data_IF_222723637419
#
_entry.id   IF_222723637419
#
_cell.length_a   1.000
_cell.length_b   1.000
_cell.length_c   1.000
_cell.angle_alpha   90.00
_cell.angle_beta   90.00
_cell.angle_gamma   90.00
#
_symmetry.space_group_name_H-M   'P 1'
#
loop_
_entity.id
_entity.type
_entity.pdbx_description
1 polymer ?
#
# COMPACT_ATOMS: atom_id res chain seq x y z
N UNK A 1 -7.20 -1.81 14.97
CA UNK A 1 -6.61 -3.03 15.08
C UNK A 1 -6.96 -4.23 14.36
N UNK A 2 -8.71 -4.36 14.52
CA UNK A 2 -8.36 -5.40 12.68
C UNK A 2 -8.07 -5.42 11.66
N UNK A 3 -7.88 -4.06 11.04
CA UNK A 3 -7.41 -3.65 10.05
C UNK A 3 -6.00 -4.36 9.37
N UNK A 4 -5.16 -4.41 10.70
CA UNK A 4 -3.96 -5.38 10.24
C UNK A 4 -3.92 -6.28 10.08
N UNK A 5 -5.27 -7.38 10.76
CA UNK A 5 -5.32 -8.87 10.97
C UNK A 5 -5.79 -8.81 9.26
N UNK A 6 -6.36 -8.53 9.25
CA UNK A 6 -7.21 -8.47 7.75
C UNK A 6 -5.92 -8.33 6.42
N UNK A 7 -5.34 -7.60 6.71
CA UNK A 7 -4.04 -7.17 5.72
C UNK A 7 -3.13 -8.43 5.66
N UNK A 8 -2.69 -8.64 6.87
CA UNK A 8 -2.15 -10.19 7.35
C UNK A 8 -2.49 -11.50 6.41
N UNK A 9 -3.57 -11.97 6.52
CA UNK A 9 -4.56 -12.75 6.30
C UNK A 9 -4.38 -12.46 4.30
N UNK A 10 -4.92 -11.49 3.81
CA UNK A 10 -4.64 -11.30 2.40
C UNK A 10 -3.35 -11.31 2.38
N UNK A 11 -2.04 -11.42 3.10
CA UNK A 11 -0.92 -11.36 2.59
C UNK A 11 -0.37 -12.78 2.23
N UNK A 12 -0.68 -13.10 3.13
CA UNK A 12 0.16 -14.83 3.63
C UNK A 12 -1.02 -15.55 2.71
N UNK A 13 -2.25 -15.36 2.31
CA UNK A 13 -2.58 -15.82 1.29
C UNK A 13 -2.47 -15.95 0.33
N UNK A 14 -1.71 -14.64 -0.50
CA UNK A 14 -0.82 -14.06 -1.95
C UNK A 14 0.39 -14.30 -1.84
N UNK A 15 0.70 -14.85 -0.63
CA UNK A 15 2.26 -14.90 -0.74
C UNK A 15 2.32 -16.80 -1.80
N UNK A 16 1.62 -17.18 -1.39
CA UNK A 16 1.78 -18.48 -2.13
C UNK A 16 1.37 -18.38 -3.56
N UNK A 17 1.45 -17.69 -3.73
CA UNK A 17 0.56 -17.15 -5.51
C UNK A 17 1.32 -15.92 -6.07
N UNK A 18 2.62 -15.77 -5.35
CA UNK A 18 2.84 -14.43 -5.87
C UNK A 18 3.64 -14.69 -6.95
N UNK A 19 3.17 -13.22 -7.78
CA UNK A 19 3.80 -13.15 -9.27
C UNK A 19 4.78 -13.18 -9.73
N UNK A 20 5.58 -12.25 -9.08
CA UNK A 20 7.04 -11.71 -8.97
C UNK A 20 7.48 -11.47 -7.60
N UNK A 21 8.88 -11.11 -7.69
CA UNK A 21 9.84 -10.87 -6.52
C UNK A 21 9.40 -9.75 -5.83
N UNK A 22 8.86 -9.43 -5.09
CA UNK A 22 8.61 -7.88 -4.31
C UNK A 22 6.90 -7.40 -4.53
N UNK A 23 6.03 -8.48 -5.40
CA UNK A 23 4.72 -8.44 -5.11
C UNK A 23 3.81 -8.52 -4.14
N UNK A 24 4.55 -9.05 -3.08
CA UNK A 24 3.92 -9.07 -1.55
C UNK A 24 4.28 -7.82 -1.13
N UNK A 25 5.42 -7.29 -1.18
CA UNK A 25 5.65 -5.96 -0.63
C UNK A 25 5.05 -4.55 -1.03
N UNK A 26 5.16 -4.99 -2.49
CA UNK A 26 3.73 -4.05 -3.32
C UNK A 26 2.57 -3.96 -2.92
N UNK A 27 2.09 -4.90 -2.80
CA UNK A 27 0.74 -5.29 -2.20
C UNK A 27 0.31 -4.78 -0.55
N UNK A 28 1.48 -4.91 -0.22
CA UNK A 28 1.16 -4.58 1.43
C UNK A 28 1.84 -3.02 1.51
N UNK A 29 2.32 -2.05 0.62
CA UNK A 29 2.48 -0.92 1.06
C UNK A 29 0.83 -0.52 0.34
N UNK A 30 0.31 -0.80 -0.38
CA UNK A 30 -1.29 -0.65 -1.15
C UNK A 30 -1.79 -0.35 -0.08
N UNK A 31 -2.08 -1.96 0.57
CA UNK A 31 -3.15 -1.89 1.12
C UNK A 31 -3.07 -1.29 2.69
N UNK A 32 -1.67 -1.10 3.38
CA UNK A 32 -1.37 -0.68 4.43
C UNK A 32 -1.50 1.06 4.28
N UNK A 33 -1.20 1.80 3.01
CA UNK A 33 -1.35 2.89 2.23
C UNK A 33 -2.54 3.08 2.46
N UNK A 34 -3.43 2.48 1.99
CA UNK A 34 -5.01 2.70 1.96
C UNK A 34 -6.13 2.90 3.47
N UNK A 35 -5.65 1.35 4.57
CA UNK A 35 -6.21 1.58 5.75
C UNK A 35 -5.65 2.63 6.56
N UNK A 36 -3.96 3.35 6.40
CA UNK A 36 -4.07 4.36 6.89
C UNK A 36 -4.47 5.52 6.82
N UNK A 37 -4.89 5.84 5.54
CA UNK A 37 -5.46 6.84 4.88
C UNK A 37 -6.51 7.34 5.12
N UNK A 38 -7.63 5.64 5.03
CA UNK A 38 -8.90 6.06 5.73
C UNK A 38 -8.84 6.09 7.25
N UNK A 39 -8.25 5.10 8.28
CA UNK A 39 -7.87 5.38 9.42
C UNK A 39 -7.90 6.71 9.90
N UNK A 40 -6.59 7.56 9.41
CA UNK A 40 -6.58 8.83 9.23
C UNK A 40 -7.91 10.05 9.20
N UNK A 41 -8.54 10.02 8.26
CA UNK A 41 -10.01 10.31 8.01
C UNK A 41 -10.59 10.41 8.81
N UNK A 42 -11.10 9.08 9.71
CA UNK A 42 -12.16 8.85 10.76
C UNK A 42 -11.23 9.63 12.17
N UNK A 43 -10.01 9.41 11.93
CA UNK A 43 -9.59 9.70 13.38
C UNK A 43 -9.68 11.31 13.68
N UNK A 44 -9.69 11.90 12.52
CA UNK A 44 -10.00 13.17 12.82
C UNK A 44 -9.30 14.46 13.53
N UNK A 45 -7.98 13.88 14.42
CA UNK A 45 -7.63 14.44 15.61
C UNK A 45 -6.29 15.21 14.96
N UNK A 46 -5.99 15.01 13.97
CA UNK A 46 -4.95 15.89 12.60
C UNK A 46 -5.30 17.02 12.33
N UNK A 47 -5.17 18.26 12.50
CA UNK A 47 -5.31 19.41 11.60
C UNK A 47 -5.20 19.24 10.38
N UNK A 48 -5.63 19.20 8.81
CA UNK A 48 -5.34 19.50 7.65
C UNK A 48 -4.68 20.35 7.23
N UNK A 49 -3.68 20.13 6.50
CA UNK A 49 -2.66 21.39 5.88
C UNK A 49 -3.88 22.08 4.91
N UNK A 50 -3.96 23.80 5.34
CA UNK A 50 -4.30 24.69 3.98
C UNK A 50 -3.33 24.95 3.30
N UNK A 51 -4.33 24.66 1.94
CA UNK A 51 -5.53 24.74 1.40
C UNK A 51 -5.49 23.69 0.74
N UNK A 52 -4.81 22.25 0.96
CA UNK A 52 -5.12 20.99 0.60
C UNK A 52 -6.30 20.19 0.70
N UNK A 53 -6.57 20.69 2.37
CA UNK A 53 -7.27 19.82 2.64
C UNK A 53 -7.35 18.39 3.73
N UNK A 54 -5.79 18.47 3.25
CA UNK A 54 -5.56 16.73 3.85
C UNK A 54 -4.57 16.74 4.92
N UNK A 55 -4.23 15.96 6.20
CA UNK A 55 -3.21 15.72 6.52
C UNK A 55 -1.62 14.99 6.35
N UNK A 56 -0.60 15.56 6.81
CA UNK A 56 0.69 15.10 6.42
C UNK A 56 0.51 13.06 6.58
N UNK A 57 -0.13 12.91 7.24
CA UNK A 57 -0.19 11.13 7.64
C UNK A 57 -0.85 10.73 5.67
N UNK A 58 -2.06 11.96 5.12
CA UNK A 58 -3.18 11.15 4.57
C UNK A 58 -2.18 11.15 3.48
N UNK A 59 -0.94 12.33 3.16
CA UNK A 59 -0.06 13.02 2.09
C UNK A 59 0.88 11.82 1.93
N UNK A 60 1.32 11.05 3.14
CA UNK A 60 2.49 10.25 3.05
C UNK A 60 1.84 8.78 2.40
N UNK A 61 0.49 8.39 3.06
CA UNK A 61 -0.60 7.50 2.52
C UNK A 61 -0.75 7.36 1.43
N UNK A 62 -0.88 8.35 0.69
CA UNK A 62 -1.05 8.40 -0.60
C UNK A 62 0.16 8.04 -1.56
N UNK A 63 1.79 8.44 -1.18
CA UNK A 63 3.03 8.54 -1.46
C UNK A 63 3.09 6.78 -1.50
N UNK A 64 2.64 6.27 -0.43
CA UNK A 64 2.74 4.90 -0.55
C UNK A 64 2.15 3.86 -1.34
N UNK A 65 0.54 4.14 -1.55
CA UNK A 65 -0.52 3.61 -2.56
C UNK A 65 0.38 3.89 -3.77
N UNK A 66 0.91 5.54 -4.44
CA UNK A 66 0.99 5.26 -5.67
C UNK A 66 2.83 4.55 -5.77
N UNK A 67 3.83 4.83 -4.63
CA UNK A 67 4.70 3.99 -5.38
C UNK A 67 4.77 2.24 -5.12
N UNK A 68 3.75 1.74 -4.19
CA UNK A 68 3.27 0.69 -4.46
C UNK A 68 2.61 -0.20 -6.14
N UNK A 69 2.45 1.05 -6.17
CA UNK A 69 1.29 0.56 -7.95
C UNK A 69 2.62 1.12 -8.96
N UNK A 70 3.48 1.60 -8.45
CA UNK A 70 4.80 2.00 -9.29
C UNK A 70 5.84 1.13 -9.26
N UNK A 71 5.96 -0.11 -7.87
CA UNK A 71 6.92 -1.12 -7.59
C UNK A 71 6.18 -2.19 -8.35
N UNK A 72 5.01 -2.47 -8.44
CA UNK A 72 4.30 -3.40 -9.34
C UNK A 72 4.25 -3.48 -10.52
N UNK A 73 4.25 -2.19 -11.12
CA UNK A 73 4.88 -2.14 -12.85
C UNK A 73 5.86 -2.57 -12.89
N UNK A 74 7.05 -2.03 -12.38
CA UNK A 74 8.41 -1.95 -12.40
C UNK A 74 8.84 -3.74 -12.37
N UNK A 75 8.55 -3.82 -10.97
CA UNK A 75 8.90 -5.43 -10.53
C UNK A 75 8.09 -6.64 -11.68
N UNK A 76 6.93 -6.45 -11.74
CA UNK A 76 6.67 -7.13 -12.72
C UNK A 76 6.91 -7.44 -14.03
N UNK A 77 7.52 -6.58 -14.82
CA UNK A 77 8.43 -5.98 -15.77
C UNK A 77 10.09 -7.08 -15.91
N UNK A 78 10.51 -7.16 -15.02
CA UNK A 78 11.33 -7.63 -14.32
C UNK A 78 11.97 -9.46 -14.53
N UNK A 79 9.97 -10.18 -13.58
CA UNK A 79 9.64 -10.70 -13.45
C UNK A 79 9.70 -12.11 -14.40
N UNK A 80 8.89 -10.91 -15.65
CA UNK A 80 8.79 -12.19 -16.93
C UNK A 80 10.35 -11.82 -17.76
N UNK A 81 11.16 -10.96 -17.83
CA UNK A 81 12.58 -10.86 -18.24
C UNK A 81 13.26 -12.13 -18.05
N UNK A 82 12.84 -12.15 -16.61
CA UNK A 82 14.20 -13.26 -16.14
C UNK A 82 13.44 -14.78 -16.31
N UNK A 83 12.82 -15.24 -17.09
CA UNK A 83 11.71 -16.13 -17.21
C UNK A 83 12.13 -16.54 -18.68
N UNK A 84 12.18 -15.47 -19.43
CA UNK A 84 13.18 -16.24 -21.03
C UNK A 84 14.22 -16.21 -21.00
#
# INVERSE_FOLDING_TARGET
FFGLLVIFFILLFFYRRKPFDGAVFSLYLLLYGALRFFLEFYRGVTPPIEPIGLTWNQIVSLLMVLSSFALMFVLRHEGKVNKT
#
